data_IF_261954551942
#
_entry.id   IF_261954551942
#
_cell.length_a   1.000
_cell.length_b   1.000
_cell.length_c   1.000
_cell.angle_alpha   90.00
_cell.angle_beta   90.00
_cell.angle_gamma   90.00
#
_symmetry.space_group_name_H-M   'P 1'
#
loop_
_entity.id
_entity.type
_entity.pdbx_description
1 polymer ?
#
# COMPACT_ATOMS: atom_id res chain seq x y z
N UNK A 1 -25.74 -46.59 3.20
CA UNK A 1 -27.46 -47.14 3.40
C UNK A 1 -27.88 -47.09 4.57
N UNK A 2 -28.72 -45.47 4.94
CA UNK A 2 -29.59 -45.60 4.05
C UNK A 2 -30.01 -44.01 4.02
N UNK A 3 -30.13 -43.99 3.21
CA UNK A 3 -30.37 -42.46 2.18
C UNK A 3 -31.83 -42.10 2.40
N UNK A 4 -32.76 -42.34 2.97
CA UNK A 4 -33.99 -42.17 2.93
C UNK A 4 -34.88 -41.85 3.75
N UNK A 5 -34.90 -41.37 4.83
CA UNK A 5 -36.13 -40.39 5.95
C UNK A 5 -35.72 -39.25 5.98
N UNK A 6 -36.54 -38.21 5.37
CA UNK A 6 -37.20 -36.38 5.53
C UNK A 6 -36.81 -35.67 5.89
N UNK A 7 -36.81 -34.76 4.97
CA UNK A 7 -37.86 -34.12 4.10
C UNK A 7 -39.38 -34.37 4.98
N UNK A 8 -39.85 -32.89 5.45
CA UNK A 8 -41.28 -33.05 5.56
C UNK A 8 -41.02 -32.12 7.33
N UNK A 9 -40.82 -31.41 8.00
CA UNK A 9 -41.93 -31.07 9.04
C UNK A 9 -40.91 -29.59 9.73
N UNK A 10 -41.33 -28.71 10.17
CA UNK A 10 -42.61 -27.64 10.45
C UNK A 10 -41.63 -26.98 11.67
N UNK A 11 -42.19 -25.60 12.24
CA UNK A 11 -42.22 -25.03 13.00
C UNK A 11 -41.16 -24.16 13.20
N UNK A 12 -41.20 -22.54 13.18
CA UNK A 12 -41.75 -21.83 14.18
C UNK A 12 -40.92 -20.90 15.12
N UNK A 13 -40.54 -19.81 15.50
CA UNK A 13 -41.47 -18.82 15.86
C UNK A 13 -40.35 -17.94 16.28
N UNK A 14 -41.01 -16.46 15.96
CA UNK A 14 -41.04 -15.20 16.97
C UNK A 14 -39.66 -14.73 17.46
N UNK A 15 -40.12 -13.17 16.89
CA UNK A 15 -39.36 -11.91 17.86
C UNK A 15 -39.05 -10.98 16.84
N UNK A 16 -40.09 -9.72 17.24
CA UNK A 16 -39.91 -8.63 16.34
C UNK A 16 -39.24 -7.76 16.90
N UNK A 17 -38.15 -6.43 16.85
CA UNK A 17 -37.93 -5.53 17.32
C UNK A 17 -38.41 -3.94 16.31
N UNK A 18 -38.74 -3.26 16.69
CA UNK A 18 -38.95 -1.71 16.48
C UNK A 18 -38.00 -0.66 16.22
N UNK A 19 -38.07 -0.15 15.41
CA UNK A 19 -37.03 1.26 14.99
C UNK A 19 -37.30 2.29 15.80
N UNK A 20 -36.32 2.86 16.65
CA UNK A 20 -35.95 4.35 16.48
C UNK A 20 -34.54 4.94 16.72
N UNK A 21 -33.62 5.57 16.75
CA UNK A 21 -32.74 6.60 17.20
C UNK A 21 -31.91 7.25 16.14
N UNK A 22 -32.09 8.37 16.14
CA UNK A 22 -31.77 9.49 15.56
C UNK A 22 -29.88 9.72 16.11
N UNK A 23 -29.22 9.58 15.10
CA UNK A 23 -27.92 10.25 15.49
C UNK A 23 -26.99 10.67 14.27
N UNK A 24 -27.00 12.16 14.14
CA UNK A 24 -25.96 12.60 12.79
C UNK A 24 -24.73 11.96 12.69
N UNK A 25 -24.66 12.20 11.55
CA UNK A 25 -23.13 12.13 11.23
C UNK A 25 -22.13 12.99 11.20
N UNK A 26 -20.61 12.43 11.69
CA UNK A 26 -19.12 13.11 11.90
C UNK A 26 -18.68 12.68 10.64
N UNK A 27 -18.83 13.80 9.73
CA UNK A 27 -18.08 13.33 8.36
C UNK A 27 -17.02 14.35 9.13
N UNK A 28 -16.36 12.93 9.72
CA UNK A 28 -14.52 12.73 9.27
C UNK A 28 -13.81 11.63 8.33
N UNK A 29 -14.13 12.22 6.70
CA UNK A 29 -13.14 11.34 6.09
C UNK A 29 -11.73 12.36 6.15
N UNK A 30 -10.99 11.16 6.93
CA UNK A 30 -9.89 11.17 7.50
C UNK A 30 -9.28 10.84 6.41
N UNK A 31 -9.45 10.57 4.99
CA UNK A 31 -8.33 10.08 3.81
C UNK A 31 -7.37 10.28 3.54
N UNK A 32 -6.09 9.72 4.01
CA UNK A 32 -5.08 9.50 3.56
C UNK A 32 -4.17 10.67 3.91
N UNK A 33 -3.60 10.92 5.67
CA UNK A 33 -2.38 11.62 5.65
C UNK A 33 -1.49 10.94 6.03
N UNK A 34 -1.16 9.45 4.90
CA UNK A 34 -0.11 8.56 5.31
C UNK A 34 -0.48 7.73 3.74
N UNK A 35 0.43 8.75 2.78
CA UNK A 35 0.58 8.24 2.07
C UNK A 35 0.82 6.66 1.05
N UNK A 36 0.06 6.09 0.13
CA UNK A 36 0.57 4.99 -0.35
C UNK A 36 1.81 3.91 -0.22
N UNK A 37 1.33 2.80 0.89
CA UNK A 37 2.62 2.14 1.44
C UNK A 37 3.10 1.37 -0.05
N UNK A 38 4.72 1.93 -0.26
CA UNK A 38 5.44 1.60 -0.89
C UNK A 38 6.55 0.21 -0.75
N UNK A 39 7.39 0.16 -1.13
CA UNK A 39 7.68 -1.49 -1.69
C UNK A 39 8.48 -1.89 -0.18
N UNK A 40 8.69 -3.14 0.18
CA UNK A 40 9.10 -3.86 1.23
C UNK A 40 10.61 -3.75 0.87
N UNK A 41 12.00 -3.49 1.86
CA UNK A 41 12.77 -3.42 1.56
C UNK A 41 12.92 -5.29 1.39
N UNK A 42 13.70 -5.50 0.61
CA UNK A 42 14.64 -6.98 0.89
C UNK A 42 15.38 -7.25 1.31
N UNK A 43 16.37 -6.51 2.19
CA UNK A 43 17.58 -6.89 2.92
C UNK A 43 17.06 -6.87 4.81
N UNK A 44 16.03 -6.00 4.93
CA UNK A 44 15.30 -5.83 6.41
C UNK A 44 13.71 -5.87 6.45
N UNK A 45 13.13 -6.13 5.48
CA UNK A 45 11.67 -6.33 5.60
C UNK A 45 10.82 -5.40 5.95
N UNK A 46 11.51 -4.27 6.11
CA UNK A 46 10.69 -3.14 6.52
C UNK A 46 9.67 -2.35 5.34
N UNK A 47 8.65 -1.89 5.33
CA UNK A 47 7.86 -1.26 4.92
C UNK A 47 8.49 0.11 4.21
N UNK A 48 8.21 0.86 3.18
CA UNK A 48 8.65 1.77 3.12
C UNK A 48 7.32 2.81 2.50
N UNK A 49 8.24 3.72 1.95
CA UNK A 49 6.95 5.12 1.54
C UNK A 49 7.12 4.76 -0.29
N UNK A 50 5.86 4.89 -0.33
CA UNK A 50 5.61 5.25 -2.11
C UNK A 50 6.60 6.15 -2.74
N UNK A 51 7.73 5.75 -3.50
CA UNK A 51 8.72 6.61 -4.12
C UNK A 51 9.87 6.48 -3.58
N UNK A 52 9.60 5.35 -2.13
CA UNK A 52 11.14 5.19 -1.68
C UNK A 52 12.41 4.76 -2.63
N UNK A 53 13.25 5.99 -2.53
CA UNK A 53 14.70 5.28 -3.61
C UNK A 53 15.81 4.74 -2.40
N UNK A 54 15.55 4.34 -0.87
CA UNK A 54 16.36 3.91 -0.03
C UNK A 54 15.51 3.61 0.78
N UNK A 55 15.90 2.22 1.46
CA UNK A 55 14.95 1.64 2.89
C UNK A 55 15.43 2.92 3.68
N UNK A 56 14.08 3.30 4.68
CA UNK A 56 14.13 4.23 5.59
C UNK A 56 14.46 3.64 6.96
N UNK A 57 14.74 2.30 7.04
CA UNK A 57 15.42 0.95 7.98
C UNK A 57 16.78 1.09 8.02
N UNK A 58 17.34 0.65 7.10
CA UNK A 58 18.41 0.10 6.94
C UNK A 58 19.59 0.90 5.39
N UNK A 59 19.37 1.64 4.96
CA UNK A 59 19.82 2.76 3.91
C UNK A 59 19.73 2.06 2.69
N UNK A 60 19.67 0.45 2.65
CA UNK A 60 19.74 0.19 0.98
C UNK A 60 18.86 0.44 0.03
N UNK A 61 19.39 0.66 -1.30
CA UNK A 61 18.61 1.51 -2.06
C UNK A 61 17.62 0.16 -2.78
N UNK A 62 16.15 0.78 -3.44
CA UNK A 62 16.01 0.46 -4.01
C UNK A 62 16.74 0.27 -5.16
N UNK A 63 16.37 -0.53 -6.18
CA UNK A 63 17.18 -0.79 -7.79
C UNK A 63 15.97 0.14 -8.50
N UNK A 64 15.69 0.95 -8.22
CA UNK A 64 15.38 2.12 -9.30
C UNK A 64 15.89 2.22 -10.32
N UNK A 65 15.74 2.29 -11.55
CA UNK A 65 16.41 1.94 -12.91
C UNK A 65 17.85 2.81 -12.92
N UNK A 66 18.62 2.65 -13.13
CA UNK A 66 19.76 3.39 -13.23
C UNK A 66 19.41 4.41 -14.50
N UNK A 67 19.24 5.31 -14.12
CA UNK A 67 18.94 6.49 -15.45
C UNK A 67 20.39 6.86 -15.93
N UNK A 68 20.60 7.09 -16.82
CA UNK A 68 21.83 7.91 -17.50
C UNK A 68 21.96 9.09 -17.45
N UNK A 69 23.09 10.04 -17.50
CA UNK A 69 23.22 10.89 -17.75
C UNK A 69 23.33 11.30 -18.94
N UNK A 70 22.16 12.62 -19.40
CA UNK A 70 22.04 13.12 -20.83
C UNK A 70 22.74 14.27 -21.39
N UNK A 71 24.04 14.07 -20.43
CA UNK A 71 25.21 15.14 -20.65
C UNK A 71 25.99 14.51 -20.93
N UNK A 72 26.86 13.51 -20.13
CA UNK A 72 27.74 12.56 -20.19
C UNK A 72 27.76 10.92 -20.54
N UNK A 73 26.90 10.59 -20.92
CA UNK A 73 26.24 9.45 -20.37
C UNK A 73 26.64 8.32 -19.82
N UNK A 74 27.02 9.15 -18.13
CA UNK A 74 27.72 8.07 -17.13
C UNK A 74 26.45 7.95 -16.74
N UNK A 75 26.57 6.11 -15.66
CA UNK A 75 24.92 6.00 -15.24
C UNK A 75 25.03 6.67 -14.31
N UNK A 76 23.58 6.87 -13.46
CA UNK A 76 23.26 7.86 -12.39
C UNK A 76 23.12 6.63 -11.34
N UNK A 77 23.14 7.04 -10.02
CA UNK A 77 22.67 6.66 -8.97
C UNK A 77 21.28 6.91 -8.58
N UNK A 78 20.66 5.85 -7.96
CA UNK A 78 18.90 5.86 -8.09
C UNK A 78 18.76 7.54 -7.08
N UNK A 79 18.03 8.50 -7.82
CA UNK A 79 17.51 9.64 -7.53
C UNK A 79 18.80 10.49 -6.87
N UNK A 80 19.55 10.36 -8.38
CA UNK A 80 20.70 11.89 -8.29
C UNK A 80 19.61 12.59 -8.73
N UNK A 81 20.06 14.10 -7.84
CA UNK A 81 20.08 15.55 -8.42
C UNK A 81 21.12 15.80 -9.40
N UNK A 82 22.17 15.10 -9.59
CA UNK A 82 23.42 15.90 -10.41
C UNK A 82 24.30 14.63 -10.72
N UNK A 83 25.03 14.99 -11.45
CA UNK A 83 25.75 13.65 -12.19
C UNK A 83 26.77 13.86 -11.07
N UNK A 84 27.44 12.64 -10.90
CA UNK A 84 28.59 12.39 -10.46
C UNK A 84 29.89 12.64 -10.78
N UNK A 85 29.98 12.31 -12.10
CA UNK A 85 30.93 12.12 -13.18
C UNK A 85 31.04 13.64 -13.96
N UNK A 86 30.17 14.47 -14.01
CA UNK A 86 29.94 15.62 -15.19
C UNK A 86 29.71 16.82 -13.98
N UNK A 87 29.12 16.91 -13.06
CA UNK A 87 28.56 17.46 -12.33
C UNK A 87 26.76 18.59 -12.66
N UNK A 88 26.56 17.61 -14.27
CA UNK A 88 25.19 18.35 -14.90
C UNK A 88 24.42 18.24 -13.85
N UNK A 89 23.20 18.62 -14.00
CA UNK A 89 21.85 18.92 -13.45
C UNK A 89 21.22 17.45 -14.10
N UNK A 90 20.96 16.47 -13.13
CA UNK A 90 19.89 15.60 -14.23
C UNK A 90 18.03 15.78 -13.66
N UNK A 91 17.06 15.71 -14.94
CA UNK A 91 15.73 16.07 -14.17
C UNK A 91 15.23 15.51 -13.57
#
# INVERSE_FOLDING_TARGET
>A
MSLLKRLLGQGGINGGHLRASHGGGHHGNRYNQHGEPGPQCPECRAVNKSGARYCHRCGQPFAAASATCGQCAAPLPPGSRFCPQCGGGVP
#
